data_IF_348098445248
#
_entry.id   IF_348098445248
#
_cell.length_a   1.000
_cell.length_b   1.000
_cell.length_c   1.000
_cell.angle_alpha   90.00
_cell.angle_beta   90.00
_cell.angle_gamma   90.00
#
_symmetry.space_group_name_H-M   'P 1'
#
loop_
_entity.id
_entity.type
_entity.pdbx_description
1 polymer ?
#
# COMPACT_ATOMS: atom_id res chain seq x y z
N UNK A 1 -35.41 10.36 -14.72
CA UNK A 1 -34.50 11.01 -15.22
C UNK A 1 -34.49 11.26 -16.57
N UNK A 2 -34.18 11.85 -17.72
CA UNK A 2 -33.47 11.92 -19.06
C UNK A 2 -32.11 10.73 -18.84
N UNK A 3 -31.19 10.24 -20.46
CA UNK A 3 -30.85 9.32 -20.25
C UNK A 3 -29.53 10.31 -20.29
N UNK A 4 -29.30 11.86 -20.82
CA UNK A 4 -28.46 12.60 -20.65
C UNK A 4 -28.52 12.93 -19.16
N UNK A 5 -28.99 12.80 -18.68
CA UNK A 5 -28.35 13.18 -16.87
C UNK A 5 -27.92 11.74 -16.21
N UNK A 6 -28.21 10.90 -16.58
CA UNK A 6 -27.92 9.67 -15.94
C UNK A 6 -26.29 9.44 -16.78
N UNK A 7 -26.00 9.60 -18.08
CA UNK A 7 -24.69 9.66 -18.70
C UNK A 7 -23.90 10.30 -18.00
N UNK A 8 -24.34 11.78 -18.04
CA UNK A 8 -23.37 12.68 -17.32
C UNK A 8 -22.67 12.50 -15.78
N UNK A 9 -24.24 12.26 -14.84
CA UNK A 9 -23.96 11.62 -13.79
C UNK A 9 -23.10 10.64 -13.55
N UNK A 10 -22.96 9.79 -14.20
CA UNK A 10 -22.12 8.66 -14.63
C UNK A 10 -20.49 8.91 -14.36
N UNK A 11 -20.75 9.45 -15.85
CA UNK A 11 -19.36 10.33 -16.06
C UNK A 11 -18.90 10.89 -15.28
N UNK A 12 -19.10 12.04 -14.09
CA UNK A 12 -18.93 12.35 -13.44
C UNK A 12 -18.27 11.48 -11.55
N UNK A 13 -18.80 10.55 -11.96
CA UNK A 13 -18.68 9.68 -10.59
C UNK A 13 -17.55 8.78 -11.60
N UNK A 14 -17.40 8.42 -12.65
CA UNK A 14 -16.02 7.55 -13.19
C UNK A 14 -15.06 8.13 -13.00
N UNK A 15 -14.74 9.98 -13.03
CA UNK A 15 -13.67 10.54 -13.33
C UNK A 15 -13.54 10.92 -11.81
N UNK A 16 -14.05 11.10 -10.48
CA UNK A 16 -14.03 10.64 -9.32
C UNK A 16 -13.45 9.44 -8.96
N UNK A 17 -14.00 8.48 -9.45
CA UNK A 17 -13.01 7.57 -8.60
C UNK A 17 -12.24 6.72 -9.67
N UNK A 18 -11.77 7.25 -10.78
CA UNK A 18 -10.04 7.17 -10.78
C UNK A 18 -9.11 8.17 -10.65
N UNK A 19 -9.79 9.51 -10.18
CA UNK A 19 -9.33 10.05 -9.10
C UNK A 19 -8.24 9.85 -8.13
N UNK A 20 -9.14 9.20 -7.89
CA UNK A 20 -9.35 8.53 -5.87
C UNK A 20 -8.21 7.28 -6.00
N UNK A 21 -8.69 6.45 -7.17
CA UNK A 21 -7.98 5.01 -7.38
C UNK A 21 -6.12 6.02 -7.76
N UNK A 22 -5.90 6.73 -8.36
CA UNK A 22 -4.72 7.16 -8.50
C UNK A 22 -4.20 7.98 -7.45
N UNK A 23 -5.09 8.79 -6.58
CA UNK A 23 -4.80 8.89 -5.31
C UNK A 23 -3.85 7.99 -4.48
N UNK A 24 -4.90 7.07 -4.16
CA UNK A 24 -4.48 5.96 -3.47
C UNK A 24 -2.90 5.18 -3.84
N UNK A 25 -3.03 4.61 -5.17
CA UNK A 25 -1.66 4.43 -6.25
C UNK A 25 -0.31 5.23 -5.84
N UNK A 26 -0.59 6.70 -5.73
CA UNK A 26 0.13 7.67 -5.04
C UNK A 26 0.92 7.43 -3.80
N UNK A 27 -0.49 7.58 -2.89
CA UNK A 27 -0.31 6.91 -1.14
C UNK A 27 0.77 5.71 -0.92
N UNK A 28 0.52 4.97 -1.48
CA UNK A 28 1.81 3.49 -1.57
C UNK A 28 2.96 3.65 -2.09
N UNK A 29 3.35 4.75 -2.97
CA UNK A 29 4.59 4.96 -4.25
C UNK A 29 5.72 5.02 -2.26
N UNK A 30 5.54 5.48 -1.27
CA UNK A 30 6.90 6.09 -0.62
C UNK A 30 7.20 4.42 0.39
N UNK A 31 5.88 3.54 0.59
CA UNK A 31 6.23 2.21 0.71
C UNK A 31 6.66 1.23 -0.48
N UNK A 32 6.32 1.64 -1.28
CA UNK A 32 6.78 0.66 -2.60
C UNK A 32 8.35 1.49 -3.07
N UNK A 33 8.56 2.27 -3.25
CA UNK A 33 10.05 3.15 -3.33
C UNK A 33 10.90 2.55 -2.03
N UNK A 34 10.39 2.47 -1.07
CA UNK A 34 11.27 2.37 -0.03
C UNK A 34 11.68 0.59 -0.14
N UNK A 35 10.82 -0.11 -0.58
CA UNK A 35 11.56 -1.59 -0.81
C UNK A 35 12.92 -1.35 -2.02
N UNK A 36 12.58 -1.15 -2.69
CA UNK A 36 14.11 -0.19 -3.71
C UNK A 36 15.46 0.31 -3.07
N UNK A 37 14.82 1.45 -2.62
CA UNK A 37 16.33 2.09 -1.57
C UNK A 37 16.52 1.56 -0.51
N UNK A 38 15.98 1.00 0.33
CA UNK A 38 16.13 0.71 1.94
C UNK A 38 15.63 1.50 3.08
N UNK A 39 14.74 2.94 2.56
CA UNK A 39 14.86 4.25 2.87
C UNK A 39 13.13 3.51 3.88
N UNK A 40 13.74 3.26 5.23
CA UNK A 40 12.78 3.25 6.47
C UNK A 40 11.57 4.60 6.43
N UNK A 41 12.64 5.30 6.50
CA UNK A 41 12.31 6.70 7.37
C UNK A 41 11.14 7.11 5.80
N UNK A 42 11.37 7.27 4.51
CA UNK A 42 10.06 7.60 3.52
C UNK A 42 9.44 6.94 3.47
N UNK A 43 9.75 5.03 3.85
CA UNK A 43 8.46 3.90 3.85
C UNK A 43 7.34 4.41 5.34
N UNK A 44 8.06 5.10 6.47
CA UNK A 44 7.56 5.20 7.45
C UNK A 44 6.08 6.57 7.12
N UNK A 45 6.30 7.39 6.06
CA UNK A 45 5.45 8.49 5.59
C UNK A 45 4.42 7.64 5.25
N UNK A 46 4.32 6.81 4.84
CA UNK A 46 2.81 6.45 4.29
C UNK A 46 1.84 5.69 4.91
N UNK A 47 2.71 5.22 6.43
CA UNK A 47 1.56 5.07 7.27
C UNK A 47 0.89 5.75 8.46
N UNK A 48 -0.09 5.88 9.00
CA UNK A 48 -0.41 6.43 10.21
C UNK A 48 0.58 6.06 11.30
N UNK A 49 0.39 6.87 12.53
CA UNK A 49 1.51 6.34 13.58
C UNK A 49 0.20 5.10 14.26
N UNK A 50 -1.04 4.93 14.23
CA UNK A 50 -1.56 3.89 14.50
C UNK A 50 -1.66 2.36 13.78
N UNK A 51 -0.77 2.63 12.96
CA UNK A 51 -1.07 1.54 11.92
C UNK A 51 -0.86 0.35 12.57
N UNK A 52 -1.26 -0.82 11.78
CA UNK A 52 -1.16 -2.19 12.41
C UNK A 52 -0.98 -2.51 11.17
N UNK A 53 0.66 -3.61 11.64
CA UNK A 53 1.19 -3.94 10.71
C UNK A 53 1.43 -5.77 10.72
N UNK A 54 1.07 -6.28 10.61
CA UNK A 54 0.57 -7.93 10.93
C UNK A 54 1.57 -9.07 9.84
N UNK A 55 2.19 -10.22 9.60
CA UNK A 55 2.50 -10.89 9.22
C UNK A 55 3.77 -12.17 9.52
N UNK A 56 4.33 -12.63 8.48
CA UNK A 56 5.22 -13.86 8.67
C UNK A 56 6.33 -13.22 7.92
N UNK A 57 7.72 -13.43 8.16
CA UNK A 57 8.68 -13.70 7.58
C UNK A 57 9.42 -14.99 7.79
N UNK A 58 9.81 -16.19 6.76
CA UNK A 58 10.34 -17.41 7.18
C UNK A 58 9.79 -18.18 7.62
N UNK A 59 8.56 -18.19 8.25
CA UNK A 59 7.50 -18.77 9.02
C UNK A 59 7.43 -17.71 10.22
N UNK A 60 8.04 -17.19 11.01
CA UNK A 60 8.17 -16.05 11.96
C UNK A 60 6.72 -15.04 11.85
N UNK A 61 5.98 -15.32 13.03
CA UNK A 61 5.29 -14.06 13.45
C UNK A 61 5.83 -12.89 13.81
N UNK A 62 5.08 -11.59 13.07
CA UNK A 62 5.78 -10.72 13.58
C UNK A 62 5.01 -9.05 13.64
N UNK A 63 4.70 -8.33 14.52
CA UNK A 63 3.79 -7.33 14.54
C UNK A 63 3.91 -5.95 14.70
N UNK A 64 5.21 -5.45 14.18
CA UNK A 64 6.05 -4.43 14.59
C UNK A 64 4.90 -3.09 14.41
N UNK A 65 4.95 -2.41 15.38
CA UNK A 65 4.06 -0.69 15.22
C UNK A 65 5.37 -0.43 14.12
N UNK A 66 4.07 1.26 13.58
CA UNK A 66 5.08 1.60 12.44
C UNK A 66 6.13 2.06 12.49
N UNK A 67 6.44 2.36 13.96
CA UNK A 67 8.16 3.27 14.02
C UNK A 67 9.22 2.12 13.60
N UNK A 68 8.78 0.45 14.47
CA UNK A 68 9.64 -0.36 14.28
C UNK A 68 9.86 -0.87 13.04
N UNK A 69 8.55 -1.28 12.44
CA UNK A 69 8.74 -1.90 10.79
C UNK A 69 9.70 -0.74 9.66
N UNK A 70 9.25 0.89 9.96
CA UNK A 70 10.19 1.47 9.45
C UNK A 70 11.63 1.39 9.64
N UNK A 71 12.26 0.79 11.06
CA UNK A 71 13.56 0.84 11.31
C UNK A 71 13.99 -0.95 10.64
N UNK A 72 13.14 -1.73 10.64
CA UNK A 72 13.08 -3.04 9.99
C UNK A 72 13.12 -3.14 8.59
N UNK A 73 12.81 -1.92 7.65
CA UNK A 73 13.13 -1.60 6.05
C UNK A 73 13.80 -1.20 5.79
N UNK A 74 14.77 -0.48 7.34
CA UNK A 74 15.78 0.41 6.93
C UNK A 74 17.14 -0.81 7.04
N UNK A 75 16.85 -1.85 7.95
CA UNK A 75 17.94 -2.81 8.49
C UNK A 75 18.29 -3.83 7.18
N UNK A 76 16.81 -4.02 6.31
CA UNK A 76 16.40 -4.64 5.40
C UNK A 76 17.50 -4.29 4.38
N UNK A 77 17.66 -3.00 4.03
CA UNK A 77 18.38 -2.22 3.11
C UNK A 77 18.13 -1.75 1.56
N UNK A 78 18.50 -1.56 1.19
CA UNK A 78 18.40 -1.69 -0.61
C UNK A 78 18.00 -2.93 -1.55
N UNK A 79 16.61 -2.80 -2.30
CA UNK A 79 17.17 -4.01 -3.08
C UNK A 79 16.84 -3.47 -4.36
N UNK A 80 17.41 -3.50 -5.38
CA UNK A 80 17.50 -2.24 -6.43
C UNK A 80 17.08 -3.67 -7.56
N UNK A 81 16.74 -4.71 -7.26
CA UNK A 81 16.19 -5.64 -8.39
C UNK A 81 14.48 -5.66 -8.19
N UNK A 82 14.08 -5.28 -7.02
CA UNK A 82 12.62 -5.54 -6.68
C UNK A 82 11.93 -4.66 -7.65
N UNK A 83 10.83 -5.63 -7.71
CA UNK A 83 9.45 -5.36 -8.71
C UNK A 83 8.09 -5.83 -7.71
N UNK A 84 7.46 -4.75 -8.19
CA UNK A 84 6.02 -4.91 -7.23
C UNK A 84 5.26 -4.18 -8.42
N UNK A 85 3.65 -4.93 -8.05
CA UNK A 85 2.67 -4.27 -8.94
C UNK A 85 1.45 -3.87 -8.07
N UNK A 86 0.73 -3.06 -8.33
CA UNK A 86 -0.69 -3.07 -7.24
C UNK A 86 -1.97 -3.56 -8.22
N UNK A 87 -2.01 -5.16 -7.70
CA UNK A 87 -3.08 -6.08 -8.18
C UNK A 87 -4.75 -5.16 -8.37
N UNK A 88 -5.07 -4.60 -7.19
CA UNK A 88 -6.01 -3.71 -7.39
C UNK A 88 -5.97 -2.94 -6.34
N UNK A 89 -7.25 -2.26 -5.91
CA UNK A 89 -7.57 -1.38 -5.34
C UNK A 89 -9.21 -1.35 -5.04
N UNK A 90 -9.98 -1.19 -4.32
CA UNK A 90 -11.41 -0.87 -3.21
C UNK A 90 -11.39 -0.09 -3.34
N UNK A 91 -13.00 0.59 -3.04
CA UNK A 91 -12.87 1.87 -2.45
C UNK A 91 -13.72 1.86 -2.49
N UNK A 92 -14.38 2.50 -0.72
CA UNK A 92 -15.59 3.02 -0.56
C UNK A 92 -15.38 4.35 0.27
N UNK A 93 -15.88 5.44 -0.31
CA UNK A 93 -15.50 6.89 0.65
C UNK A 93 -14.09 6.91 1.16
N UNK A 94 -14.21 7.45 2.13
CA UNK A 94 -13.09 7.72 3.00
C UNK A 94 -12.02 6.75 2.76
N UNK A 95 -12.33 5.05 3.04
CA UNK A 95 -11.69 3.88 2.95
C UNK A 95 -11.73 3.14 1.92
N UNK A 96 -10.55 2.07 2.33
CA UNK A 96 -10.09 1.71 0.34
C UNK A 96 -9.31 0.74 1.03
N UNK A 97 -9.00 -0.38 0.26
CA UNK A 97 -8.43 -1.80 0.57
C UNK A 97 -7.46 -1.75 -0.82
N UNK A 98 -5.81 -2.38 -0.82
CA UNK A 98 -5.43 -2.59 -2.41
C UNK A 98 -4.43 -3.74 -1.69
N UNK A 99 -4.20 -4.73 -2.59
CA UNK A 99 -3.22 -5.36 -2.69
C UNK A 99 -1.74 -5.44 -3.84
N UNK A 100 -0.97 -5.55 -3.10
CA UNK A 100 0.50 -5.31 -3.80
C UNK A 100 1.06 -6.45 -3.90
N UNK A 101 2.13 -6.30 -4.75
CA UNK A 101 2.93 -7.99 -4.54
C UNK A 101 4.39 -7.59 -5.53
N UNK A 102 5.26 -7.62 -4.76
CA UNK A 102 6.58 -8.27 -4.85
C UNK A 102 7.35 -9.08 -4.96
N UNK A 103 8.54 -9.31 -6.00
CA UNK A 103 9.04 -9.83 -6.43
C UNK A 103 10.41 -9.80 -5.75
N UNK A 104 11.68 -10.26 -5.36
CA UNK A 104 13.18 -9.66 -5.47
C UNK A 104 13.66 -8.96 -4.37
N UNK A 105 12.41 -8.71 -3.17
CA UNK A 105 12.56 -7.73 -1.61
C UNK A 105 13.62 -8.62 -1.00
N UNK A 106 14.78 -8.69 -0.70
CA UNK A 106 15.69 -9.22 -0.77
C UNK A 106 15.83 -10.33 -0.85
N UNK A 107 15.50 -11.19 -1.65
CA UNK A 107 15.25 -12.32 -2.52
C UNK A 107 13.97 -13.08 -2.51
N UNK A 108 12.75 -12.62 -1.83
CA UNK A 108 11.82 -12.99 -1.17
C UNK A 108 10.76 -12.42 -2.27
N UNK A 109 9.56 -12.80 -1.99
CA UNK A 109 8.09 -12.83 -2.91
C UNK A 109 7.40 -12.32 -1.34
N UNK A 110 6.77 -11.41 -1.77
CA UNK A 110 5.76 -10.56 -0.92
C UNK A 110 3.90 -10.08 -1.38
N UNK A 111 3.16 -10.78 -1.09
CA UNK A 111 1.85 -10.56 -1.06
C UNK A 111 1.74 -9.24 0.52
N UNK A 112 1.10 -7.92 -0.07
CA UNK A 112 0.64 -7.43 1.09
C UNK A 112 -0.61 -6.82 1.10
N UNK A 113 -1.62 -6.94 1.91
CA UNK A 113 -3.08 -6.53 1.76
C UNK A 113 -3.03 -4.87 2.78
N UNK A 114 -3.79 -4.53 2.37
CA UNK A 114 -3.42 -3.01 2.79
C UNK A 114 -4.76 -2.39 3.17
N UNK A 115 -4.78 -1.63 4.34
CA UNK A 115 -6.36 -0.89 4.02
C UNK A 115 -6.37 0.27 4.50
N UNK A 116 -6.28 1.62 3.98
CA UNK A 116 -6.18 2.98 4.11
C UNK A 116 -7.55 3.80 4.29
N UNK A 117 -7.18 4.64 4.93
CA UNK A 117 -8.11 5.63 5.24
C UNK A 117 -7.75 7.14 4.46
N UNK A 118 -8.63 8.03 4.16
CA UNK A 118 -8.58 9.59 3.98
C UNK A 118 -9.02 10.22 4.78
N UNK A 119 -7.95 11.00 5.52
CA UNK A 119 -8.32 12.01 6.48
C UNK A 119 -7.38 13.82 5.51
N UNK A 120 -7.87 14.63 5.98
CA UNK A 120 -7.73 15.89 5.90
C UNK A 120 -7.27 15.82 4.27
N UNK A 121 -7.78 15.63 3.47
CA UNK A 121 -7.51 15.01 2.05
C UNK A 121 -6.41 14.40 1.82
N UNK A 122 -5.87 13.53 2.51
CA UNK A 122 -5.02 12.72 2.35
C UNK A 122 -4.87 11.28 2.97
N UNK A 123 -4.59 10.08 1.56
CA UNK A 123 -4.60 9.02 1.78
C UNK A 123 -3.37 7.89 2.77
N UNK A 124 -3.59 7.73 3.86
CA UNK A 124 -2.60 6.59 4.28
C UNK A 124 -2.92 5.57 5.22
N UNK A 125 -2.09 4.68 5.09
CA UNK A 125 -1.90 3.24 5.21
C UNK A 125 -2.42 3.11 6.86
N UNK A 126 -3.65 2.63 6.89
CA UNK A 126 -4.54 2.17 8.58
C UNK A 126 -3.88 0.75 8.68
N UNK A 127 -3.51 -0.01 7.89
CA UNK A 127 -3.09 -1.16 8.55
C UNK A 127 -2.41 -2.34 7.21
N UNK A 128 -1.71 -3.47 7.31
CA UNK A 128 -1.04 -4.08 6.35
C UNK A 128 -0.79 -5.38 6.92
N UNK A 129 -1.33 -6.11 6.19
CA UNK A 129 -1.43 -8.02 6.36
C UNK A 129 -0.62 -8.45 5.33
N UNK A 130 0.50 -8.76 5.73
CA UNK A 130 1.48 -9.57 4.73
C UNK A 130 1.82 -10.96 4.70
N UNK A 131 2.47 -11.60 3.13
CA UNK A 131 2.81 -13.25 3.35
C UNK A 131 3.82 -12.65 2.83
N UNK A 132 4.75 -13.66 3.35
CA UNK A 132 6.06 -13.93 2.44
C UNK A 132 6.17 -15.23 1.86
N UNK A 133 5.94 -15.53 0.74
CA UNK A 133 5.42 -16.93 0.36
C UNK A 133 7.16 -17.82 0.16
N UNK A 134 7.64 -17.52 -0.39
CA UNK A 134 9.12 -18.19 -0.09
C UNK A 134 10.33 -17.61 -1.21
N UNK A 135 11.23 -17.84 -1.17
CA UNK A 135 12.50 -17.46 -1.95
C UNK A 135 11.97 -17.41 -3.73
N UNK A 136 12.26 -16.51 -3.98
CA UNK A 136 11.55 -16.16 -5.76
C UNK A 136 11.43 -17.81 -6.47
#
# INVERSE_FOLDING_TARGET
>A
MSNTEITAKTQADEAHSFAEYEAIATALLPYIDAAKTGDGELSRTAFYDHAHIVGSVGGEFSYPDADAFAENVSQIGASPDVKSRIAWIDISGPAAAAKVEFINWSGLRFTDFFVLYKTDGQWKISGKVYDSHSNN
#
